data_IF_515862359318
#
_entry.id   IF_515862359318
#
_cell.length_a   1.000
_cell.length_b   1.000
_cell.length_c   1.000
_cell.angle_alpha   90.00
_cell.angle_beta   90.00
_cell.angle_gamma   90.00
#
_symmetry.space_group_name_H-M   'P 1'
#
loop_
_entity.id
_entity.type
_entity.pdbx_description
1 polymer ?
#
# COMPACT_ATOMS: atom_id res chain seq x y z
N UNK A 1 29.06 8.24 -7.06
CA UNK A 1 28.37 7.11 -6.07
C UNK A 1 27.34 6.60 -6.77
N UNK A 2 26.92 5.23 -6.25
CA UNK A 2 25.76 4.77 -7.10
C UNK A 2 24.79 5.22 -7.78
N UNK A 3 23.99 6.35 -6.87
CA UNK A 3 22.72 7.00 -7.33
C UNK A 3 23.09 8.41 -7.98
N UNK A 4 24.19 8.81 -7.78
CA UNK A 4 25.00 9.68 -8.96
C UNK A 4 25.28 8.70 -10.45
N UNK A 5 25.69 7.55 -10.42
CA UNK A 5 25.76 7.34 -11.26
C UNK A 5 24.01 6.59 -12.62
N UNK A 6 23.67 6.43 -11.56
CA UNK A 6 21.79 5.61 -11.71
C UNK A 6 21.56 7.14 -12.94
N UNK A 7 21.78 8.07 -12.06
CA UNK A 7 20.84 9.01 -12.72
C UNK A 7 21.70 10.37 -13.68
N UNK A 8 22.88 9.33 -14.46
CA UNK A 8 23.57 9.99 -15.41
C UNK A 8 22.53 9.27 -16.43
N UNK A 9 21.79 8.44 -16.31
CA UNK A 9 20.80 7.51 -17.45
C UNK A 9 19.34 7.12 -17.60
N UNK A 10 19.13 7.37 -16.26
CA UNK A 10 17.68 6.91 -15.71
C UNK A 10 17.41 8.16 -14.53
N UNK A 11 16.01 8.41 -14.59
CA UNK A 11 15.11 9.81 -13.58
C UNK A 11 14.53 9.00 -13.32
N UNK A 12 14.16 7.63 -12.61
CA UNK A 12 12.89 6.83 -12.20
C UNK A 12 13.46 6.53 -10.64
N UNK A 13 12.22 6.90 -9.81
CA UNK A 13 12.58 6.45 -8.36
C UNK A 13 10.71 5.66 -8.09
N UNK A 14 10.83 4.52 -7.51
CA UNK A 14 9.65 4.10 -6.57
C UNK A 14 9.59 4.66 -5.43
N UNK A 15 8.02 5.20 -4.72
CA UNK A 15 8.46 5.97 -3.11
C UNK A 15 6.98 4.71 -2.75
N UNK A 16 7.49 3.71 -1.86
CA UNK A 16 6.40 2.74 -1.22
C UNK A 16 5.37 3.54 -0.15
N UNK A 17 4.87 3.44 0.00
CA UNK A 17 3.71 4.28 1.20
C UNK A 17 3.07 3.36 1.62
N UNK A 18 3.30 3.06 2.88
CA UNK A 18 2.38 1.86 4.01
C UNK A 18 1.49 2.51 5.17
N UNK A 19 1.45 1.98 6.59
CA UNK A 19 0.92 2.28 7.61
C UNK A 19 0.82 0.95 8.69
N UNK A 20 0.74 1.12 9.66
CA UNK A 20 1.16 0.66 11.03
C UNK A 20 -0.48 0.15 11.75
N UNK A 21 -1.56 -0.42 11.41
CA UNK A 21 -2.67 -0.80 11.82
C UNK A 21 -3.08 -2.18 11.73
N UNK A 22 -4.02 -2.25 12.50
CA UNK A 22 -4.84 -3.54 12.69
C UNK A 22 -4.92 -4.31 11.70
N UNK A 23 -4.84 -5.27 10.88
CA UNK A 23 -4.71 -6.21 10.22
C UNK A 23 -5.18 -7.90 10.79
N UNK A 24 -6.50 -8.01 11.82
CA UNK A 24 -6.78 -8.98 12.38
C UNK A 24 -5.50 -9.96 12.59
N UNK A 25 -5.12 -11.37 12.20
CA UNK A 25 -3.80 -12.25 12.43
C UNK A 25 -2.54 -11.90 11.71
N UNK A 26 -2.66 -10.66 11.02
CA UNK A 26 -1.75 -10.54 10.05
C UNK A 26 -0.80 -9.22 11.01
N UNK A 27 0.59 -9.17 10.71
CA UNK A 27 1.50 -8.26 11.35
C UNK A 27 0.73 -7.18 10.74
N UNK A 28 1.11 -5.92 11.85
CA UNK A 28 0.67 -4.63 11.68
C UNK A 28 1.08 -3.66 10.99
N UNK A 29 2.22 -3.95 10.07
CA UNK A 29 2.91 -3.21 9.27
C UNK A 29 2.67 -4.22 7.60
N UNK A 30 1.47 -4.73 7.36
CA UNK A 30 0.98 -5.75 6.26
C UNK A 30 1.28 -4.56 4.94
N UNK A 31 0.58 -3.46 5.01
CA UNK A 31 0.78 -2.42 3.94
C UNK A 31 1.60 -1.64 3.12
N UNK A 32 2.95 -1.83 4.84
CA UNK A 32 4.43 -1.50 4.53
C UNK A 32 4.97 -2.15 3.67
N UNK A 33 5.38 -3.97 3.83
CA UNK A 33 5.64 -5.12 3.67
C UNK A 33 5.34 -5.41 2.00
N UNK A 34 3.80 -5.08 2.14
CA UNK A 34 3.43 -5.27 0.96
C UNK A 34 3.78 -4.27 0.00
N UNK A 35 3.51 -2.94 0.08
CA UNK A 35 3.78 -2.09 -0.85
C UNK A 35 5.40 -2.13 -0.75
N UNK A 36 6.02 -1.86 -0.27
CA UNK A 36 7.67 -2.02 -0.35
C UNK A 36 8.19 -3.05 -1.12
N UNK A 37 8.10 -4.59 -0.99
CA UNK A 37 8.08 -5.48 -1.55
C UNK A 37 7.05 -5.62 -3.24
N UNK A 38 6.00 -5.25 -3.35
CA UNK A 38 5.55 -5.26 -4.76
C UNK A 38 6.61 -3.90 -5.35
N UNK A 39 7.07 -2.98 -4.71
CA UNK A 39 7.84 -2.18 -5.65
C UNK A 39 8.87 -2.91 -5.65
N UNK A 40 9.97 -3.53 -5.18
CA UNK A 40 11.18 -3.95 -5.32
C UNK A 40 10.94 -5.13 -6.24
N UNK A 41 9.90 -5.83 -6.15
CA UNK A 41 9.77 -6.89 -7.43
C UNK A 41 9.86 -6.54 -8.69
N UNK A 42 9.12 -5.54 -8.80
CA UNK A 42 8.53 -4.82 -9.70
C UNK A 42 9.91 -4.04 -10.82
N UNK A 43 10.61 -3.20 -10.01
CA UNK A 43 11.37 -2.30 -10.09
C UNK A 43 13.27 -3.18 -10.27
N UNK A 44 13.06 -3.91 -9.56
CA UNK A 44 14.49 -4.75 -9.73
C UNK A 44 15.00 -5.25 -11.03
N UNK A 45 14.17 -5.80 -11.72
CA UNK A 45 14.63 -6.16 -12.76
C UNK A 45 14.66 -4.99 -14.05
N UNK A 46 14.56 -3.75 -13.56
CA UNK A 46 14.87 -2.18 -14.26
C UNK A 46 15.90 -2.11 -14.34
N UNK A 47 16.41 -1.95 -12.70
CA UNK A 47 17.57 -1.28 -11.93
C UNK A 47 17.11 0.29 -11.54
N UNK A 48 15.56 -0.20 -11.15
CA UNK A 48 14.96 1.44 -10.73
C UNK A 48 15.16 1.31 -9.05
N UNK A 49 15.96 2.55 -8.59
CA UNK A 49 15.86 2.58 -6.89
C UNK A 49 14.46 2.63 -6.45
N UNK A 50 14.27 1.91 -5.26
CA UNK A 50 13.30 2.33 -4.54
C UNK A 50 13.93 2.40 -3.39
N UNK A 51 12.90 3.52 -2.81
CA UNK A 51 13.06 4.33 -1.34
C UNK A 51 12.42 3.66 -0.67
N UNK A 52 13.08 3.76 0.79
CA UNK A 52 12.36 2.82 2.05
C UNK A 52 10.79 3.64 1.99
N UNK A 53 10.13 2.29 2.35
CA UNK A 53 8.52 2.50 2.75
C UNK A 53 8.24 3.62 3.77
N UNK A 54 7.31 4.73 3.35
CA UNK A 54 6.94 5.11 4.24
C UNK A 54 5.86 4.73 5.35
N UNK A 55 6.49 4.14 7.22
CA UNK A 55 5.64 3.12 7.66
C UNK A 55 4.55 3.38 8.43
N UNK A 56 4.25 4.85 8.43
CA UNK A 56 3.04 5.16 8.92
C UNK A 56 2.30 6.42 8.12
N UNK A 57 1.09 5.77 8.30
CA UNK A 57 -0.19 6.58 7.54
C UNK A 57 -1.28 7.08 8.36
N UNK A 58 -2.24 7.95 7.83
CA UNK A 58 -3.51 8.22 8.43
C UNK A 58 -4.86 7.18 8.54
N UNK A 59 -4.45 6.77 9.89
CA UNK A 59 -5.73 5.50 9.84
C UNK A 59 -5.84 5.91 11.16
N UNK A 60 -7.33 6.82 11.52
CA UNK A 60 -7.90 7.21 12.80
C UNK A 60 -8.76 6.20 12.97
N UNK A 61 -9.08 5.44 12.44
CA UNK A 61 -10.18 4.45 12.30
C UNK A 61 -9.63 3.31 13.31
N UNK A 62 -8.77 3.01 13.40
CA UNK A 62 -7.80 1.70 14.16
C UNK A 62 -7.37 2.31 15.35
N UNK A 63 -7.37 3.47 15.61
CA UNK A 63 -7.01 3.91 16.78
C UNK A 63 -7.19 3.15 18.27
N UNK A 64 -8.05 2.94 17.97
CA UNK A 64 -9.08 1.42 19.46
C UNK A 64 -8.28 0.21 19.70
N UNK A 65 -7.07 0.22 18.43
CA UNK A 65 -6.71 -0.98 18.59
C UNK A 65 -4.72 -0.59 18.92
N UNK A 66 -4.36 -1.22 20.18
CA UNK A 66 -3.24 -1.36 20.81
C UNK A 66 -2.45 -1.75 19.50
N UNK A 67 -0.71 -0.97 19.30
CA UNK A 67 0.27 -0.56 18.66
C UNK A 67 -0.27 -0.22 16.78
N UNK A 68 -1.74 0.43 16.74
CA UNK A 68 -2.01 1.19 15.71
C UNK A 68 -0.89 2.75 15.86
N UNK A 69 -0.02 3.01 15.14
CA UNK A 69 0.19 4.35 14.73
C UNK A 69 -0.43 4.89 13.18
N UNK A 70 -1.22 6.45 13.69
CA UNK A 70 -1.66 7.29 12.91
C UNK A 70 -1.40 8.51 12.62
N UNK A 71 -0.83 9.37 12.03
CA UNK A 71 -0.51 10.81 11.12
C UNK A 71 -2.01 11.25 11.00
N UNK A 72 -1.60 12.44 11.77
CA UNK A 72 -2.68 13.54 11.41
C UNK A 72 -2.49 13.81 9.76
N UNK A 73 -3.41 13.80 8.74
CA UNK A 73 -3.36 13.87 7.49
C UNK A 73 -2.42 14.97 7.15
N UNK A 74 -2.59 16.14 7.88
CA UNK A 74 -1.83 17.57 7.19
C UNK A 74 -0.35 17.14 7.37
N UNK A 75 0.17 16.78 8.33
CA UNK A 75 1.26 16.33 8.81
C UNK A 75 1.97 15.39 7.78
N UNK A 76 1.10 13.60 7.59
CA UNK A 76 1.31 13.35 6.58
C UNK A 76 2.01 13.56 5.19
N UNK A 77 0.52 14.82 4.72
CA UNK A 77 1.12 15.27 3.58
C UNK A 77 1.93 16.43 3.29
N UNK A 78 2.76 16.73 4.14
CA UNK A 78 3.75 17.66 4.47
C UNK A 78 5.02 16.79 4.15
N UNK A 79 4.78 15.40 4.97
CA UNK A 79 6.03 14.86 5.20
C UNK A 79 5.97 14.12 3.52
N UNK A 80 5.05 14.08 3.04
CA UNK A 80 5.48 13.05 1.10
C UNK A 80 5.70 14.09 0.41
N UNK A 81 5.24 15.34 0.70
CA UNK A 81 5.86 16.51 0.14
C UNK A 81 7.05 16.88 0.05
N UNK A 82 7.91 16.79 1.28
CA UNK A 82 9.24 17.06 1.59
C UNK A 82 10.21 15.93 0.93
N UNK A 83 9.60 14.64 1.27
CA UNK A 83 10.33 13.68 0.58
C UNK A 83 10.11 13.99 -1.09
N UNK A 84 9.14 14.39 -2.05
CA UNK A 84 9.05 14.83 -3.38
C UNK A 84 10.30 16.06 -3.49
N UNK A 85 10.11 16.81 -2.68
CA UNK A 85 10.72 18.28 -3.03
C UNK A 85 12.82 17.49 -3.28
N UNK A 86 12.58 16.72 -1.91
CA UNK A 86 13.78 16.32 -1.84
C UNK A 86 14.36 15.41 -3.41
N UNK A 87 13.38 14.57 -3.66
CA UNK A 87 13.46 13.69 -4.79
C UNK A 87 13.97 14.25 -5.87
N UNK A 88 12.73 15.51 -6.32
CA UNK A 88 12.71 16.39 -7.49
C UNK A 88 14.48 17.31 -7.42
N UNK A 89 15.00 17.72 -6.37
CA UNK A 89 15.88 18.73 -5.82
C UNK A 89 17.65 17.44 -6.26
N UNK A 90 17.35 16.26 -5.96
CA UNK A 90 18.42 14.90 -6.93
C UNK A 90 18.23 14.67 -8.16
N UNK A 91 17.06 15.40 -8.88
CA UNK A 91 17.23 14.91 -10.51
C UNK A 91 16.26 13.68 -10.30
N UNK A 92 15.75 13.43 -9.94
CA UNK A 92 14.44 12.00 -9.74
C UNK A 92 13.35 12.93 -10.99
N UNK A 93 12.92 13.03 -12.06
CA UNK A 93 12.03 13.00 -12.74
C UNK A 93 10.32 12.75 -13.03
N UNK A 94 10.74 11.40 -12.54
CA UNK A 94 9.53 9.93 -12.75
C UNK A 94 9.61 9.39 -11.93
N UNK A 95 8.62 9.58 -11.06
CA UNK A 95 8.13 9.08 -9.41
C UNK A 95 7.14 8.26 -9.45
N UNK A 96 7.55 6.97 -9.32
CA UNK A 96 6.17 5.84 -9.25
C UNK A 96 5.80 5.80 -7.42
N UNK A 97 4.50 6.53 -7.22
CA UNK A 97 4.26 6.23 -5.66
C UNK A 97 3.66 4.58 -5.79
N UNK A 98 3.99 3.88 -4.95
CA UNK A 98 3.37 2.65 -4.71
C UNK A 98 2.65 2.58 -3.64
N UNK A 99 1.34 2.47 -3.40
CA UNK A 99 0.52 2.54 -2.05
C UNK A 99 -0.32 1.17 -1.63
N UNK A 100 0.07 1.19 -0.16
CA UNK A 100 -0.54 0.02 0.46
C UNK A 100 -1.55 0.21 1.25
N UNK A 101 -1.82 1.82 1.77
CA UNK A 101 -2.72 1.58 2.42
C UNK A 101 -4.01 2.46 2.19
N UNK A 102 -4.99 2.26 2.04
CA UNK A 102 -6.29 2.82 2.13
C UNK A 102 -6.13 4.78 2.68
N UNK A 103 -5.68 5.03 3.23
CA UNK A 103 -6.11 6.28 4.21
C UNK A 103 -4.38 7.02 3.51
N UNK A 104 -3.96 6.50 2.64
CA UNK A 104 -2.76 7.03 1.83
C UNK A 104 -3.79 7.80 0.43
N UNK A 105 -4.78 7.68 0.25
CA UNK A 105 -5.06 7.99 -1.05
C UNK A 105 -5.33 9.91 -1.49
N UNK A 106 -5.18 10.19 -0.52
CA UNK A 106 -5.00 11.99 -0.59
C UNK A 106 -3.68 12.51 -1.10
N UNK A 107 -2.98 12.01 -1.50
CA UNK A 107 -1.40 11.62 -1.46
C UNK A 107 -2.09 12.15 -3.21
N UNK A 108 -2.81 11.06 -3.91
CA UNK A 108 -2.80 11.24 -5.69
C UNK A 108 -3.38 13.19 -5.52
N UNK A 109 -4.42 13.34 -4.82
CA UNK A 109 -4.15 14.80 -5.32
C UNK A 109 -3.27 15.87 -4.99
N UNK A 110 -2.51 15.35 -3.94
CA UNK A 110 -1.21 16.27 -3.47
C UNK A 110 -0.31 16.03 -4.38
N UNK A 111 -0.28 14.92 -5.15
CA UNK A 111 0.45 14.80 -6.37
C UNK A 111 0.45 15.48 -7.54
N UNK A 112 -1.00 15.83 -7.87
CA UNK A 112 -1.47 16.80 -9.06
C UNK A 112 -1.21 18.17 -8.84
N UNK A 113 -1.38 18.63 -7.34
CA UNK A 113 -1.53 20.10 -6.92
C UNK A 113 0.44 20.01 -7.30
N UNK A 114 1.31 19.02 -6.38
CA UNK A 114 2.62 19.58 -6.62
C UNK A 114 3.23 18.95 -8.09
N UNK A 115 2.85 18.51 -8.80
CA UNK A 115 3.33 18.78 -10.12
C UNK A 115 2.98 19.96 -10.76
N UNK A 116 1.76 20.92 -10.54
CA UNK A 116 1.37 21.90 -10.95
C UNK A 116 3.04 23.18 -11.02
N UNK A 117 3.59 22.81 -9.61
CA UNK A 117 4.47 24.09 -9.37
C UNK A 117 6.21 23.04 -9.96
N UNK A 118 5.88 21.80 -10.20
CA UNK A 118 6.72 20.68 -10.71
C UNK A 118 7.10 20.49 -12.16
N UNK A 119 6.83 21.10 -13.48
CA UNK A 119 6.32 20.83 -14.38
C UNK A 119 7.47 19.79 -15.19
N UNK A 120 8.83 19.70 -14.70
CA UNK A 120 9.54 18.74 -15.56
C UNK A 120 9.35 17.43 -14.57
N UNK A 121 8.66 17.06 -13.81
CA UNK A 121 8.34 15.65 -12.48
C UNK A 121 6.95 15.58 -13.24
N UNK A 122 7.10 14.11 -13.68
CA UNK A 122 5.76 12.89 -13.48
C UNK A 122 5.90 12.28 -11.93
N UNK A 123 4.44 12.36 -11.71
CA UNK A 123 4.15 11.38 -10.72
C UNK A 123 3.11 10.68 -11.23
N UNK A 124 3.04 8.80 -10.73
CA UNK A 124 2.18 7.82 -10.97
C UNK A 124 1.92 7.85 -9.42
N UNK A 125 0.69 7.45 -9.12
CA UNK A 125 -0.11 7.38 -8.01
C UNK A 125 -0.47 6.00 -8.23
N UNK A 126 -0.55 4.95 -7.53
CA UNK A 126 -0.81 3.47 -7.59
C UNK A 126 -1.19 2.90 -6.36
N UNK A 127 -2.23 2.14 -6.24
CA UNK A 127 -2.63 1.54 -5.21
C UNK A 127 -3.07 0.12 -5.99
N UNK A 128 -1.79 -0.58 -5.47
CA UNK A 128 -1.12 -2.07 -5.62
C UNK A 128 -2.65 -3.00 -5.58
N UNK A 129 -3.18 -3.10 -4.84
CA UNK A 129 -4.08 -4.21 -4.30
C UNK A 129 -5.69 -3.80 -5.15
N UNK A 130 -5.89 -2.69 -5.56
CA UNK A 130 -6.81 -2.76 -6.20
C UNK A 130 -6.59 -1.70 -7.71
N UNK A 131 -5.91 -1.97 -8.32
CA UNK A 131 -5.50 -1.90 -9.56
C UNK A 131 -6.02 -2.74 -10.30
N UNK A 132 -6.09 -2.59 -11.49
CA UNK A 132 -7.43 -2.87 -12.44
C UNK A 132 -7.03 -4.48 -12.98
N UNK A 133 -5.79 -5.09 -12.98
CA UNK A 133 -5.51 -6.56 -13.31
C UNK A 133 -5.53 -7.49 -12.10
N UNK A 134 -4.64 -6.06 -10.98
CA UNK A 134 -4.74 -7.03 -9.63
C UNK A 134 -6.29 -7.25 -9.21
N UNK A 135 -7.01 -6.46 -9.33
CA UNK A 135 -8.40 -6.51 -8.79
C UNK A 135 -9.19 -7.59 -9.93
N UNK A 136 -8.93 -7.72 -10.57
CA UNK A 136 -9.92 -9.02 -11.43
C UNK A 136 -9.21 -10.47 -10.79
N UNK A 137 -7.94 -10.59 -10.70
CA UNK A 137 -7.12 -11.79 -9.83
C UNK A 137 -7.79 -11.85 -8.65
N UNK A 138 -7.69 -10.92 -7.66
CA UNK A 138 -9.05 -11.11 -6.87
C UNK A 138 -10.15 -11.81 -7.08
N UNK A 139 -10.81 -10.85 -7.71
CA UNK A 139 -12.11 -11.32 -8.30
C UNK A 139 -12.16 -12.67 -8.49
N UNK A 140 -11.55 -13.25 -8.96
CA UNK A 140 -11.20 -14.42 -9.72
C UNK A 140 -11.03 -15.45 -9.08
N UNK A 141 -10.26 -15.06 -7.95
CA UNK A 141 -9.93 -16.20 -6.59
C UNK A 141 -11.02 -16.51 -5.94
N UNK A 142 -11.52 -15.38 -4.78
CA UNK A 142 -12.58 -14.83 -4.31
C UNK A 142 -13.71 -13.29 -4.68
N UNK A 143 -14.81 -13.06 -5.19
CA UNK A 143 -15.23 -11.88 -4.81
C UNK A 143 -15.45 -11.47 -3.40
N UNK A 144 -14.88 -11.46 -2.04
CA UNK A 144 -15.32 -11.35 -0.84
C UNK A 144 -13.79 -11.44 -0.36
N UNK A 145 -13.28 -9.99 -1.04
CA UNK A 145 -11.94 -9.48 -0.60
C UNK A 145 -11.93 -8.38 0.26
N UNK A 146 -11.10 -7.90 1.13
CA UNK A 146 -10.73 -6.79 1.64
C UNK A 146 -9.27 -6.68 2.73
N UNK A 147 -9.51 -5.57 3.39
CA UNK A 147 -8.88 -5.32 4.14
C UNK A 147 -8.58 -6.38 5.03
N UNK A 148 -7.41 -6.66 5.50
CA UNK A 148 -7.20 -7.73 6.82
C UNK A 148 -7.96 -9.33 6.31
N UNK A 149 -7.88 -9.30 5.24
CA UNK A 149 -8.60 -10.49 4.57
C UNK A 149 -7.29 -11.40 4.02
N UNK A 150 -8.38 -12.87 3.17
CA UNK A 150 -6.91 -13.37 2.81
C UNK A 150 -6.00 -12.84 1.56
N UNK A 151 -6.85 -11.61 0.90
CA UNK A 151 -5.99 -10.71 -0.21
C UNK A 151 -4.68 -10.59 0.55
N UNK A 152 -4.65 -10.15 1.22
CA UNK A 152 -3.17 -9.67 2.63
C UNK A 152 -2.53 -10.40 2.84
N UNK A 153 -3.20 -11.55 3.11
CA UNK A 153 -2.19 -13.03 3.55
C UNK A 153 -1.08 -13.97 3.07
N UNK A 154 0.06 -12.94 2.72
CA UNK A 154 1.00 -13.86 2.47
C UNK A 154 2.03 -14.21 3.33
N UNK A 155 2.88 -15.16 2.95
CA UNK A 155 3.55 -15.48 3.44
C UNK A 155 4.83 -14.37 4.47
N UNK A 156 4.90 -13.81 4.00
CA UNK A 156 5.83 -12.22 4.57
C UNK A 156 5.15 -11.44 5.42
N UNK A 157 3.77 -11.63 5.33
CA UNK A 157 2.45 -10.77 6.30
C UNK A 157 2.21 -11.58 7.71
N UNK A 158 2.21 -12.85 7.70
CA UNK A 158 2.13 -13.39 8.89
C UNK A 158 3.09 -13.54 9.78
N UNK A 159 1.98 -13.82 10.94
CA UNK A 159 2.90 -13.42 12.03
C UNK A 159 3.42 -15.08 12.82
N UNK A 160 4.71 -15.08 12.78
CA UNK A 160 4.95 -16.95 13.49
C UNK A 160 4.02 -17.57 14.49
N UNK A 161 3.55 -18.68 14.54
CA UNK A 161 3.04 -19.32 15.49
C UNK A 161 1.37 -19.12 15.43
N UNK A 162 0.47 -17.74 15.23
CA UNK A 162 -0.61 -17.24 14.76
C UNK A 162 -1.22 -18.38 13.78
N UNK A 163 -2.17 -18.71 14.53
CA UNK A 163 -3.21 -19.53 13.62
C UNK A 163 -4.39 -18.85 12.58
N UNK A 164 -4.13 -18.74 11.24
CA UNK A 164 -5.82 -18.05 10.76
C UNK A 164 -7.07 -18.75 11.08
N UNK A 165 -8.26 -18.27 11.58
CA UNK A 165 -9.54 -18.32 11.49
C UNK A 165 -10.01 -18.94 10.15
N UNK A 166 -10.82 -19.87 10.60
CA UNK A 166 -11.43 -20.85 9.62
C UNK A 166 -12.79 -20.37 9.06
N UNK A 167 -13.12 -19.51 9.37
CA UNK A 167 -14.67 -18.84 9.35
C UNK A 167 -14.57 -17.82 7.95
N UNK A 168 -15.57 -17.50 7.69
CA UNK A 168 -15.60 -16.69 6.54
C UNK A 168 -16.33 -15.29 7.35
N UNK A 169 -15.70 -14.10 7.18
CA UNK A 169 -16.11 -12.91 8.11
C UNK A 169 -17.00 -12.72 7.44
N UNK A 170 -18.23 -11.74 7.63
CA UNK A 170 -19.63 -11.22 6.59
C UNK A 170 -18.56 -9.79 6.35
N UNK A 171 -19.06 -9.20 5.28
CA UNK A 171 -18.14 -7.96 4.96
C UNK A 171 -19.49 -6.62 5.19
N UNK A 172 -18.31 -5.92 6.13
CA UNK A 172 -18.74 -4.77 6.83
C UNK A 172 -18.95 -3.83 6.20
N UNK A 173 -20.30 -3.44 6.77
CA UNK A 173 -21.39 -1.94 6.77
C UNK A 173 -20.29 -0.68 6.28
N UNK A 174 -19.76 -0.43 5.49
CA UNK A 174 -18.99 0.65 5.30
C UNK A 174 -19.63 2.08 5.29
N UNK A 175 -21.20 2.35 5.36
CA UNK A 175 -21.71 3.20 5.12
C UNK A 175 -21.98 3.94 7.04
N UNK A 176 -22.07 2.46 7.53
CA UNK A 176 -21.85 2.87 8.92
C UNK A 176 -20.69 2.72 9.79
N UNK A 177 -19.43 1.66 9.17
CA UNK A 177 -17.92 2.13 9.86
C UNK A 177 -17.58 3.44 9.69
N UNK A 178 -18.01 4.31 8.41
CA UNK A 178 -17.47 6.18 7.83
C UNK A 178 -18.17 7.09 9.08
N UNK A 179 -19.09 6.55 9.78
CA UNK A 179 -19.82 7.58 10.93
C UNK A 179 -19.62 6.69 12.32
N UNK A 180 -18.42 6.08 12.74
CA UNK A 180 -18.22 5.74 13.87
C UNK A 180 -16.99 6.49 14.34
N UNK A 181 -16.50 6.32 15.50
CA UNK A 181 -15.24 7.14 16.08
C UNK A 181 -14.41 5.76 16.40
N UNK A 182 -12.98 5.72 16.82
CA UNK A 182 -12.55 4.49 17.17
C UNK A 182 -12.65 3.34 17.38
N UNK A 183 -13.89 3.44 18.77
CA UNK A 183 -13.83 2.56 19.64
C UNK A 183 -15.03 1.93 19.28
N UNK A 184 -16.01 2.86 18.83
CA UNK A 184 -17.25 2.03 17.86
C UNK A 184 -16.77 1.65 16.52
N UNK A 185 -15.77 1.58 15.87
CA UNK A 185 -15.06 0.96 14.94
C UNK A 185 -14.48 -0.53 15.08
N UNK A 186 -13.80 0.03 16.31
CA UNK A 186 -13.18 -1.56 16.90
C UNK A 186 -14.57 -2.67 17.36
N UNK A 187 -15.56 -1.82 17.96
CA UNK A 187 -16.61 -2.52 18.44
C UNK A 187 -17.66 -3.30 16.73
N UNK A 188 -17.43 -2.85 16.17
CA UNK A 188 -18.11 -3.52 14.60
C UNK A 188 -17.38 -4.13 13.99
N UNK A 189 -15.41 -3.49 13.80
CA UNK A 189 -14.98 -4.84 13.36
C UNK A 189 -14.28 -6.17 14.08
N UNK A 190 -14.53 -5.92 15.13
CA UNK A 190 -14.00 -7.20 15.99
C UNK A 190 -12.57 -6.80 15.88
N UNK A 191 -11.74 -8.25 14.98
CA UNK A 191 -10.90 -8.35 14.71
C UNK A 191 -9.84 -7.72 13.70
N UNK A 192 -10.52 -6.46 13.30
CA UNK A 192 -9.66 -5.34 12.27
C UNK A 192 -10.39 -5.80 10.84
N UNK A 193 -11.12 -7.08 10.58
CA UNK A 193 -11.05 -8.42 9.08
C UNK A 193 -12.22 -7.19 8.59
N UNK A 194 -12.75 -6.49 7.32
CA UNK A 194 -13.40 -5.88 6.68
C UNK A 194 -14.42 -6.54 6.03
N UNK A 195 -13.77 -7.88 6.16
CA UNK A 195 -14.92 -9.31 5.63
C UNK A 195 -13.82 -9.97 4.34
N UNK A 196 -14.60 -11.55 4.35
CA UNK A 196 -13.50 -12.35 3.42
C UNK A 196 -13.09 -13.62 4.23
N UNK A 197 -12.55 -14.49 3.78
CA UNK A 197 -11.64 -15.44 4.39
C UNK A 197 -10.47 -14.57 4.90
N UNK A 198 -9.79 -15.61 6.45
CA UNK A 198 -8.52 -15.14 6.44
C UNK A 198 -7.13 -15.93 5.76
N UNK A 199 -7.53 -16.67 5.28
CA UNK A 199 -6.30 -17.00 4.10
C UNK A 199 -6.96 -17.84 2.95
N UNK A 200 -5.97 -17.89 2.03
CA UNK A 200 -6.48 -18.70 0.60
C UNK A 200 -5.18 -19.87 0.83
N UNK A 201 -5.04 -20.77 -0.20
CA UNK A 201 -3.65 -21.62 -0.94
C UNK A 201 -2.43 -20.73 -1.16
N UNK A 202 -1.40 -20.67 -0.46
CA UNK A 202 -0.24 -20.16 -1.24
C UNK A 202 -0.08 -19.92 -2.62
N UNK A 203 -0.36 -21.05 -3.10
CA UNK A 203 -0.17 -21.25 -5.15
C UNK A 203 -1.59 -19.56 -5.37
N UNK A 204 -2.52 -19.60 -4.99
CA UNK A 204 -3.77 -18.73 -5.47
C UNK A 204 -2.94 -17.05 -5.04
N UNK A 205 -2.08 -17.26 -3.66
CA UNK A 205 -1.21 -16.00 -3.65
C UNK A 205 -0.40 -15.57 -4.36
N UNK A 206 0.33 -16.49 -4.56
CA UNK A 206 1.82 -16.19 -5.86
C UNK A 206 1.45 -16.05 -7.07
N UNK A 207 0.19 -16.37 -7.83
CA UNK A 207 -0.41 -16.23 -8.55
C UNK A 207 -1.18 -14.93 -8.54
N UNK A 208 -1.47 -14.42 -7.42
CA UNK A 208 -2.05 -13.12 -7.17
C UNK A 208 -0.65 -11.87 -7.43
N UNK A 209 -0.32 -12.09 -6.71
CA UNK A 209 1.41 -11.71 -6.78
C UNK A 209 1.75 -11.29 -7.75
N UNK A 210 2.44 -12.32 -8.83
CA UNK A 210 2.92 -12.57 -9.80
C UNK A 210 2.22 -10.73 -10.59
N UNK A 211 0.60 -11.39 -10.89
CA UNK A 211 -0.20 -10.14 -11.37
C UNK A 211 -0.09 -9.00 -11.00
N UNK A 212 0.02 -8.59 -9.55
CA UNK A 212 0.63 -7.26 -8.90
C UNK A 212 1.67 -6.59 -9.37
N UNK A 213 2.95 -7.68 -9.16
CA UNK A 213 4.46 -7.23 -9.46
C UNK A 213 3.85 -6.96 -11.26
N UNK A 214 3.46 -7.63 -12.04
CA UNK A 214 3.82 -7.45 -13.40
C UNK A 214 2.72 -6.03 -13.64
N UNK A 215 1.60 -5.74 -12.92
CA UNK A 215 1.14 -4.13 -13.41
C UNK A 215 1.75 -3.37 -12.72
N UNK A 216 2.33 -3.04 -11.31
CA UNK A 216 3.06 -2.12 -10.93
C UNK A 216 4.47 -1.81 -12.28
N UNK A 217 5.23 -3.18 -11.89
CA UNK A 217 6.33 -2.71 -13.49
C UNK A 217 5.70 -2.33 -14.66
N UNK A 218 4.47 -2.59 -15.04
CA UNK A 218 4.14 -1.82 -16.27
C UNK A 218 4.27 -0.14 -16.49
N UNK A 219 3.60 -0.10 -14.85
CA UNK A 219 3.55 1.60 -14.94
C UNK A 219 5.13 2.14 -14.17
N UNK A 220 6.29 1.80 -14.48
CA UNK A 220 7.73 2.20 -14.65
C UNK A 220 8.59 2.23 -15.99
N UNK A 221 7.27 1.41 -16.89
CA UNK A 221 7.82 1.98 -17.90
C UNK A 221 8.07 3.38 -19.03
N UNK A 222 6.86 3.91 -18.21
CA UNK A 222 6.59 5.55 -18.68
C UNK A 222 6.22 6.10 -20.48
N UNK A 223 5.44 4.96 -21.04
CA UNK A 223 5.33 4.94 -22.36
C UNK A 223 4.25 6.35 -22.33
#
# INVERSE_FOLDING_TARGET
>A
MQVEEYLRGDDRAVLPLGSTEQHAYLSLSVDSILSEQVAVDAAEPLGVPVFPAMPYGPTPSFMAYPGTVSLRLQNYLAIVRDVLDSLAAHGFKRVLVVNGHGGNQPVSNLASEWMGDHRDVKIRFHSWWNAPKTWAKVQAIDPVASHASWMENFARTRVAGVKQPQHRQPMVDFAKLKVLDPQGARELLGDGNFGGHYEKPDADMDALWKVAVDETRELLEWK
#
